data_IF_013977836865
#
_entry.id   IF_013977836865
#
_cell.length_a   1.000
_cell.length_b   1.000
_cell.length_c   1.000
_cell.angle_alpha   90.00
_cell.angle_beta   90.00
_cell.angle_gamma   90.00
#
_symmetry.space_group_name_H-M   'P 1'
#
loop_
_entity.id
_entity.type
_entity.pdbx_description
1 polymer ?
#
# COMPACT_ATOMS: atom_id res chain seq x y z
N UNK A 1 -7.64 -17.09 10.61
CA UNK A 1 -7.50 -16.48 9.59
C UNK A 1 -6.48 -15.35 9.33
N UNK A 2 -5.68 -15.10 8.41
CA UNK A 2 -5.23 -13.67 8.18
C UNK A 2 -5.95 -12.68 8.17
N UNK A 3 -6.03 -11.56 8.75
CA UNK A 3 -7.21 -10.65 8.47
C UNK A 3 -6.06 -9.22 7.91
N UNK A 4 -6.79 -8.88 6.71
CA UNK A 4 -6.23 -7.62 5.79
C UNK A 4 -7.08 -6.33 6.11
N UNK A 5 -6.73 -5.48 5.96
CA UNK A 5 -7.61 -4.20 5.52
C UNK A 5 -7.61 -3.52 4.35
N UNK A 6 -7.99 -2.75 3.93
CA UNK A 6 -7.89 -1.16 3.02
C UNK A 6 -8.92 -0.13 3.60
N UNK A 7 -8.01 1.00 3.55
CA UNK A 7 -8.62 2.12 3.64
C UNK A 7 -9.07 2.95 2.47
N UNK A 8 -10.61 3.17 2.54
CA UNK A 8 -10.93 3.91 1.38
C UNK A 8 -11.44 5.45 1.83
N UNK A 9 -10.54 6.13 1.45
CA UNK A 9 -10.85 7.55 1.97
C UNK A 9 -12.24 8.40 1.17
N UNK A 10 -12.32 9.71 1.25
CA UNK A 10 -13.46 10.39 0.90
C UNK A 10 -13.08 10.66 -0.63
N UNK A 11 -14.54 10.90 -1.64
CA UNK A 11 -14.49 10.53 -2.66
C UNK A 11 -13.21 9.68 -3.65
N UNK A 12 -13.10 8.77 -3.68
CA UNK A 12 -12.36 7.28 -3.82
C UNK A 12 -13.18 6.58 -4.18
N UNK A 13 -12.50 5.96 -5.43
CA UNK A 13 -13.67 4.42 -5.68
C UNK A 13 -13.88 3.79 -5.08
N UNK A 14 -13.29 3.06 -4.01
CA UNK A 14 -13.58 2.39 -3.05
C UNK A 14 -14.64 3.12 -1.85
N UNK A 15 -14.45 4.19 -1.70
CA UNK A 15 -15.73 5.02 -0.74
C UNK A 15 -17.04 5.19 -1.57
N UNK A 16 -16.67 5.67 -3.21
CA UNK A 16 -18.38 5.51 -3.87
C UNK A 16 -18.84 4.31 -4.59
N UNK A 17 -18.12 3.18 -4.46
CA UNK A 17 -18.82 2.05 -4.39
C UNK A 17 -18.20 0.84 -3.58
N UNK A 18 -19.09 0.50 -2.66
CA UNK A 18 -19.20 -0.22 -1.35
C UNK A 18 -18.31 -1.69 -2.21
N UNK A 19 -17.14 -1.79 -1.42
CA UNK A 19 -16.78 -3.10 -1.69
C UNK A 19 -17.09 -4.30 -0.95
N UNK A 20 -17.87 -3.84 0.07
CA UNK A 20 -19.14 -5.12 0.49
C UNK A 20 -20.17 -5.92 -1.15
N UNK A 21 -20.22 -5.09 -1.74
CA UNK A 21 -20.87 -5.31 -3.07
C UNK A 21 -20.29 -5.82 -4.22
N UNK A 22 -19.26 -4.89 -4.46
CA UNK A 22 -18.96 -4.85 -5.82
C UNK A 22 -17.64 -5.54 -5.56
N UNK A 23 -16.58 -6.11 -4.40
CA UNK A 23 -15.24 -6.69 -4.02
C UNK A 23 -14.18 -5.72 -4.45
N UNK A 24 -13.10 -5.86 -4.60
CA UNK A 24 -12.19 -5.35 -5.26
C UNK A 24 -11.24 -5.59 -6.19
N UNK A 25 -11.07 -5.32 -7.30
CA UNK A 25 -10.16 -4.51 -8.51
C UNK A 25 -9.64 -3.82 -9.22
N UNK A 26 -8.07 -4.44 -9.64
CA UNK A 26 -7.42 -3.14 -9.21
C UNK A 26 -7.54 -2.40 -10.81
N UNK A 27 -7.05 -1.21 -10.78
CA UNK A 27 -7.39 0.16 -11.74
C UNK A 27 -7.08 -0.33 -13.38
N UNK A 28 -5.83 -1.09 -13.86
CA UNK A 28 -5.57 -2.01 -14.68
C UNK A 28 -5.38 -3.44 -14.70
N UNK A 29 -6.26 -3.93 -14.19
CA UNK A 29 -6.23 -5.37 -14.31
C UNK A 29 -5.17 -6.02 -15.71
N UNK A 30 -5.82 -5.63 -16.66
CA UNK A 30 -5.31 -6.67 -17.83
C UNK A 30 -3.10 -5.82 -18.09
N UNK A 31 -2.92 -5.00 -17.21
CA UNK A 31 -1.33 -4.58 -17.33
C UNK A 31 -0.79 -6.19 -17.08
N UNK A 32 0.55 -6.13 -17.68
CA UNK A 32 1.12 -7.27 -17.29
C UNK A 32 1.64 -7.12 -15.76
N UNK A 33 1.58 -8.74 -15.15
CA UNK A 33 2.27 -8.21 -13.38
C UNK A 33 3.35 -8.67 -13.54
N UNK A 34 4.74 -7.43 -13.99
CA UNK A 34 5.99 -7.50 -13.26
C UNK A 34 6.27 -6.98 -12.48
N UNK A 35 7.67 -7.80 -11.80
CA UNK A 35 8.18 -7.27 -10.59
C UNK A 35 8.67 -5.37 -10.58
N UNK A 36 8.87 -4.73 -11.86
CA UNK A 36 9.18 -3.72 -12.23
C UNK A 36 7.95 -2.83 -12.20
N UNK A 37 6.41 -3.51 -12.54
CA UNK A 37 4.95 -2.80 -11.96
C UNK A 37 4.93 -3.04 -10.73
N UNK A 38 4.96 -4.10 -9.94
CA UNK A 38 4.97 -4.04 -8.63
C UNK A 38 5.78 -2.33 -7.50
N UNK A 39 7.11 -2.80 -8.29
CA UNK A 39 7.80 -1.65 -7.74
C UNK A 39 7.43 -0.43 -8.01
N UNK A 40 6.89 0.12 -9.13
CA UNK A 40 6.59 1.35 -9.55
C UNK A 40 4.92 1.57 -9.09
N UNK A 41 4.67 0.47 -8.30
CA UNK A 41 2.95 0.70 -8.19
C UNK A 41 3.26 1.20 -6.12
N UNK A 42 4.18 0.63 -5.61
CA UNK A 42 4.74 0.63 -3.87
C UNK A 42 5.39 2.33 -4.21
N UNK A 43 6.33 2.23 -5.09
CA UNK A 43 7.53 3.20 -4.62
C UNK A 43 7.09 5.06 -5.22
N UNK A 44 5.82 4.74 -6.11
CA UNK A 44 5.25 6.03 -6.55
C UNK A 44 3.93 6.17 -6.06
N UNK A 45 3.62 4.84 -5.29
CA UNK A 45 2.02 4.91 -5.15
C UNK A 45 0.72 5.13 -6.14
N UNK A 46 0.64 4.66 -7.52
CA UNK A 46 0.21 4.87 -8.37
C UNK A 46 -0.92 3.77 -8.12
N UNK A 47 -2.25 4.29 -8.46
CA UNK A 47 -3.29 2.94 -8.56
C UNK A 47 -3.14 2.85 -9.83
N UNK A 48 -2.52 2.57 -11.08
CA UNK A 48 -2.53 2.78 -12.46
C UNK A 48 -1.76 1.33 -12.72
N UNK A 49 -1.98 0.00 -11.77
CA UNK A 49 -1.38 -0.98 -12.02
C UNK A 49 -2.29 -2.16 -11.87
N UNK A 50 -1.91 -3.54 -12.03
CA UNK A 50 -2.49 -4.58 -11.83
C UNK A 50 -3.10 -5.26 -10.19
N UNK A 51 -2.39 -4.58 -9.20
CA UNK A 51 -2.39 -4.60 -8.15
C UNK A 51 -3.83 -4.17 -6.96
N UNK A 52 -4.18 -4.72 -5.93
CA UNK A 52 -4.49 -3.69 -5.14
C UNK A 52 -3.91 -4.03 -3.77
N UNK A 53 -3.55 -2.88 -3.06
CA UNK A 53 -3.06 -2.73 -2.31
C UNK A 53 -3.50 -3.19 -1.08
N UNK A 54 -3.50 -4.11 -0.37
CA UNK A 54 -4.25 -4.14 1.50
C UNK A 54 -2.74 -4.18 2.46
N UNK A 55 -3.37 -3.77 3.45
CA UNK A 55 -2.56 -4.09 4.68
C UNK A 55 -2.81 -4.94 5.53
N UNK A 56 -1.96 -5.69 6.06
CA UNK A 56 -1.75 -6.65 7.30
C UNK A 56 -2.09 -5.73 8.95
N UNK A 57 -2.18 -4.33 8.53
CA UNK A 57 -1.90 -2.70 9.81
C UNK A 57 -3.18 -2.24 9.69
N UNK A 58 -4.14 -2.20 10.58
CA UNK A 58 -5.34 -1.04 10.89
C UNK A 58 -5.18 0.12 11.09
N UNK A 59 -3.97 0.25 11.69
CA UNK A 59 -3.61 1.71 12.12
C UNK A 59 -3.40 2.23 10.58
N UNK A 60 -2.53 1.25 9.59
CA UNK A 60 -2.07 2.19 8.12
C UNK A 60 -3.29 2.73 7.38
N UNK A 61 -4.27 1.40 7.48
CA UNK A 61 -5.64 1.49 6.88
C UNK A 61 -6.47 2.39 7.15
N UNK A 62 -6.58 2.98 8.70
CA UNK A 62 -7.18 3.63 9.24
C UNK A 62 -6.89 5.31 8.17
N UNK A 63 -5.26 5.14 8.69
CA UNK A 63 -4.40 6.69 7.91
C UNK A 63 -5.03 6.79 6.62
N UNK A 64 -5.16 5.75 5.65
CA UNK A 64 -5.20 5.91 4.54
C UNK A 64 -6.81 6.46 4.31
N UNK A 65 -7.75 5.85 4.89
CA UNK A 65 -9.08 6.29 4.94
C UNK A 65 -9.07 7.94 5.41
N UNK A 66 -8.49 8.02 6.23
CA UNK A 66 -8.42 9.78 6.84
C UNK A 66 -7.64 10.55 5.85
N UNK A 67 -6.30 9.94 5.42
CA UNK A 67 -5.48 11.16 4.54
C UNK A 67 -5.31 10.60 2.75
N UNK A 68 -6.26 9.71 2.47
CA UNK A 68 -5.88 9.53 0.60
C UNK A 68 -7.00 9.82 -0.08
N UNK A 69 -8.30 10.41 0.76
CA UNK A 69 -8.89 11.22 -0.37
C UNK A 69 -8.51 12.63 -0.29
N UNK A 70 -9.07 13.35 -0.80
CA UNK A 70 -9.27 14.70 -1.07
C UNK A 70 -9.77 15.83 0.19
N UNK A 71 -10.41 14.87 0.88
CA UNK A 71 -11.25 15.82 2.04
C UNK A 71 -11.16 14.92 3.28
N UNK A 72 -11.03 15.62 4.48
CA UNK A 72 -10.51 14.83 5.50
C UNK A 72 -12.29 14.43 5.84
N UNK A 73 -12.35 13.43 6.21
CA UNK A 73 -13.92 13.07 6.44
C UNK A 73 -14.56 13.49 8.07
N UNK A 74 -15.75 13.91 7.91
CA UNK A 74 -16.11 14.17 9.30
C UNK A 74 -17.37 12.90 9.22
N UNK A 75 -17.88 13.29 10.85
CA UNK A 75 -19.01 12.33 10.82
C UNK A 75 -20.06 12.50 9.86
N UNK A 76 -20.85 13.22 9.43
CA UNK A 76 -21.87 13.19 8.20
C UNK A 76 -21.14 12.66 6.81
N UNK A 77 -20.08 12.97 6.48
CA UNK A 77 -19.52 12.06 5.85
C UNK A 77 -17.91 11.54 5.61
N UNK A 78 -18.23 10.23 6.38
CA UNK A 78 -17.10 9.17 6.72
C UNK A 78 -16.51 8.71 5.69
N UNK A 79 -14.98 8.46 5.93
CA UNK A 79 -14.59 7.56 5.49
C UNK A 79 -14.95 6.33 5.63
N UNK A 80 -14.19 4.96 4.79
CA UNK A 80 -14.02 3.53 5.21
C UNK A 80 -13.49 2.68 5.41
N UNK A 81 -13.11 1.66 6.21
CA UNK A 81 -12.37 0.81 6.66
C UNK A 81 -12.82 -0.03 6.42
N UNK A 82 -12.20 -1.28 5.39
CA UNK A 82 -13.06 -2.38 4.70
C UNK A 82 -11.82 -3.31 5.79
N UNK A 83 -12.15 -4.06 6.77
CA UNK A 83 -11.61 -5.32 6.88
C UNK A 83 -11.86 -6.87 5.97
N UNK A 84 -10.77 -7.33 5.89
CA UNK A 84 -11.27 -8.57 4.76
C UNK A 84 -10.64 -9.91 4.96
N UNK A 85 -10.72 -11.10 5.40
CA UNK A 85 -10.92 -12.15 5.19
C UNK A 85 -10.69 -12.97 4.04
N UNK A 86 -9.45 -13.25 3.89
CA UNK A 86 -9.02 -14.73 2.51
C UNK A 86 -8.64 -15.72 3.11
N UNK A 87 -9.32 -16.80 3.00
CA UNK A 87 -9.56 -18.39 3.22
C UNK A 87 -8.78 -18.90 2.07
N UNK A 88 -8.09 -20.26 2.81
CA UNK A 88 -7.45 -21.29 2.16
C UNK A 88 -8.47 -22.08 1.73
N UNK A 89 -8.57 -22.79 0.54
CA UNK A 89 -7.99 -22.41 -0.50
C UNK A 89 -8.41 -21.00 -1.37
N UNK A 90 -7.50 -20.24 -1.66
CA UNK A 90 -7.92 -18.93 -2.28
C UNK A 90 -8.44 -18.81 -3.68
N UNK A 91 -9.56 -17.81 -2.87
CA UNK A 91 -10.29 -17.66 -4.56
C UNK A 91 -9.99 -17.70 -5.78
N UNK A 92 -10.94 -18.75 -6.58
CA UNK A 92 -10.34 -18.61 -8.17
C UNK A 92 -10.31 -17.13 -8.93
N UNK A 93 -8.42 -17.26 -9.64
CA UNK A 93 -7.59 -15.79 -10.42
C UNK A 93 -7.47 -14.97 -9.12
N UNK A 94 -7.25 -15.24 -7.85
CA UNK A 94 -6.68 -14.38 -7.13
C UNK A 94 -4.82 -15.07 -6.78
N UNK A 95 -3.97 -13.87 -6.33
CA UNK A 95 -3.02 -14.34 -6.08
C UNK A 95 -2.45 -12.99 -5.32
N UNK A 96 -2.08 -13.88 -3.86
CA UNK A 96 -1.48 -12.86 -2.85
C UNK A 96 -0.25 -12.89 -3.01
N UNK A 97 0.38 -11.49 -2.68
CA UNK A 97 1.85 -11.58 -3.43
C UNK A 97 2.30 -10.43 -2.09
N UNK A 98 3.43 -10.95 -1.58
CA UNK A 98 4.25 -10.56 -0.53
C UNK A 98 5.54 -9.74 -1.09
N UNK A 99 5.35 -8.27 -1.32
CA UNK A 99 6.41 -7.28 -1.89
C UNK A 99 7.89 -7.47 -1.40
N UNK A 100 7.94 -7.71 0.01
CA UNK A 100 9.54 -8.22 0.55
C UNK A 100 10.30 -9.24 -0.34
N UNK A 101 9.24 -10.35 -0.60
CA UNK A 101 9.50 -11.04 -0.92
C UNK A 101 9.96 -11.13 -2.58
N UNK A 102 9.31 -10.56 -3.16
CA UNK A 102 9.36 -10.23 -5.08
C UNK A 102 10.61 -9.65 -5.18
N UNK A 103 10.89 -8.42 -4.16
CA UNK A 103 11.68 -7.23 -4.80
C UNK A 103 12.94 -7.45 -3.84
N UNK A 104 13.15 -8.37 -2.79
CA UNK A 104 14.42 -8.71 -2.00
C UNK A 104 15.19 -9.54 -3.31
N UNK A 105 14.98 -10.57 -3.61
CA UNK A 105 15.71 -11.63 -4.80
C UNK A 105 16.68 -10.37 -5.72
N UNK A 106 15.96 -9.54 -5.96
CA UNK A 106 16.35 -8.79 -7.22
C UNK A 106 17.29 -7.50 -6.86
N UNK A 107 17.50 -7.62 -5.77
CA UNK A 107 18.61 -6.61 -4.81
C UNK A 107 20.00 -7.15 -5.39
N UNK A 108 20.86 -5.96 -5.93
CA UNK A 108 21.65 -5.94 -6.62
C UNK A 108 23.26 -6.64 -5.29
N UNK A 109 23.85 -7.87 -5.18
CA UNK A 109 24.85 -8.01 -4.88
C UNK A 109 25.61 -7.22 -4.03
N UNK A 110 25.95 -6.75 -2.87
CA UNK A 110 26.37 -5.76 -2.61
C UNK A 110 28.01 -5.61 -3.09
N UNK A 111 28.46 -6.58 -3.38
CA UNK A 111 30.09 -6.55 -3.81
C UNK A 111 30.27 -5.93 -5.28
N UNK A 112 28.80 -5.35 -6.28
CA UNK A 112 29.33 -4.42 -7.06
C UNK A 112 29.07 -3.62 -7.03
N UNK A 113 30.48 -2.85 -7.24
CA UNK A 113 30.87 -1.29 -7.01
C UNK A 113 29.96 -0.58 -7.18
N UNK A 114 28.92 -0.58 -8.20
CA UNK A 114 28.20 0.45 -9.04
C UNK A 114 26.72 0.38 -7.95
N UNK A 115 26.65 -0.49 -6.89
CA UNK A 115 25.46 -0.25 -5.97
C UNK A 115 25.61 0.91 -4.91
N UNK A 116 26.99 1.90 -4.53
CA UNK A 116 26.59 2.58 -3.86
C UNK A 116 25.75 3.67 -3.80
N UNK A 117 24.45 3.30 -4.20
CA UNK A 117 23.03 3.98 -3.65
C UNK A 117 22.48 3.29 -2.58
N UNK A 118 23.10 2.20 -1.70
CA UNK A 118 22.84 2.24 -0.44
C UNK A 118 23.73 3.08 0.46
N UNK A 119 24.71 3.96 0.54
CA UNK A 119 25.32 4.41 1.04
C UNK A 119 24.49 5.97 1.60
N UNK A 120 24.02 5.58 3.12
CA UNK A 120 23.89 6.61 3.97
C UNK A 120 25.07 6.69 5.22
N UNK A 121 24.75 8.26 5.77
CA UNK A 121 25.88 8.60 7.08
C UNK A 121 25.23 7.62 8.34
N UNK A 122 24.51 6.22 8.13
CA UNK A 122 23.82 5.79 9.36
C UNK A 122 22.08 6.47 10.07
N UNK A 123 22.12 7.66 9.71
CA UNK A 123 21.37 8.47 10.55
C UNK A 123 19.76 8.01 9.95
N UNK A 124 18.56 7.69 11.08
CA UNK A 124 17.50 7.15 10.56
C UNK A 124 17.20 8.41 10.02
N UNK A 125 17.21 9.71 9.15
CA UNK A 125 16.73 10.55 8.93
C UNK A 125 16.16 10.48 7.33
N UNK A 126 17.40 9.19 6.66
CA UNK A 126 17.30 8.71 5.42
C UNK A 126 16.09 8.39 5.06
N UNK A 127 16.20 6.80 6.14
CA UNK A 127 14.74 6.03 6.10
C UNK A 127 13.62 6.92 6.32
N UNK A 128 13.36 7.82 7.41
CA UNK A 128 12.11 8.79 7.34
C UNK A 128 12.37 9.42 6.43
N UNK A 129 12.86 10.21 5.90
CA UNK A 129 12.44 10.74 4.36
C UNK A 129 12.06 9.84 3.22
N UNK A 130 12.19 8.36 3.11
CA UNK A 130 11.36 7.39 2.60
C UNK A 130 9.87 7.14 3.36
N UNK A 131 9.71 7.23 4.31
CA UNK A 131 9.10 7.01 5.34
C UNK A 131 7.52 7.54 5.15
N UNK A 132 7.65 9.31 5.02
CA UNK A 132 6.86 10.07 5.13
C UNK A 132 7.19 11.68 4.44
N UNK A 133 6.48 11.45 3.64
CA UNK A 133 6.13 12.78 2.61
C UNK A 133 6.36 14.10 3.24
N UNK A 134 6.24 14.52 4.49
CA UNK A 134 6.19 15.51 4.98
C UNK A 134 8.09 15.66 5.61
N UNK A 135 8.82 14.41 5.75
CA UNK A 135 9.59 14.24 6.05
C UNK A 135 11.17 14.35 5.21
N UNK A 136 10.77 14.35 3.64
CA UNK A 136 11.56 14.78 2.31
C UNK A 136 12.59 15.36 2.80
N UNK A 137 12.56 16.86 3.36
CA UNK A 137 13.80 17.16 3.43
C UNK A 137 14.63 16.40 3.98
N UNK A 138 14.95 15.44 4.60
CA UNK A 138 15.46 14.60 5.11
C UNK A 138 16.55 13.81 3.64
N UNK A 139 16.06 14.13 2.50
CA UNK A 139 16.57 13.61 1.51
C UNK A 139 17.29 14.46 1.07
N UNK A 140 16.74 16.12 1.08
CA UNK A 140 18.00 17.02 0.62
C UNK A 140 19.42 16.68 0.63
N UNK A 141 19.98 16.76 -0.19
CA UNK A 141 21.45 16.69 -0.46
C UNK A 141 21.76 15.27 -0.42
N UNK A 142 21.14 14.42 -0.36
CA UNK A 142 21.70 12.53 -0.17
C UNK A 142 21.11 12.33 -1.78
N UNK A 143 22.15 11.09 -2.12
CA UNK A 143 21.53 10.15 -3.15
C UNK A 143 19.99 10.10 -3.37
N UNK A 144 19.52 9.87 -4.35
CA UNK A 144 17.94 9.26 -4.42
C UNK A 144 18.09 7.78 -4.20
N UNK A 145 17.06 7.67 -3.01
CA UNK A 145 16.52 5.91 -3.09
C UNK A 145 15.92 5.41 -4.42
N UNK A 146 16.84 4.15 -4.32
CA UNK A 146 16.47 3.44 -5.75
C UNK A 146 14.56 3.13 -5.38
N UNK A 147 13.99 2.87 -6.43
CA UNK A 147 12.83 2.68 -6.05
C UNK A 147 12.44 0.91 -5.96
N UNK A 148 13.55 0.08 -5.80
CA UNK A 148 13.51 -1.48 -5.29
C UNK A 148 13.50 -1.02 -3.24
N UNK A 149 14.54 0.10 -3.30
CA UNK A 149 14.93 0.69 -1.47
C UNK A 149 13.11 1.19 -0.91
N UNK A 150 12.94 2.00 -2.01
CA UNK A 150 11.55 3.19 -2.02
C UNK A 150 10.56 1.62 -1.64
N UNK A 151 10.03 1.00 -2.56
CA UNK A 151 9.43 -0.14 -2.79
C UNK A 151 9.32 -1.08 -0.98
N UNK A 152 10.63 -1.50 -1.05
CA UNK A 152 10.79 -2.04 0.25
C UNK A 152 10.46 -1.08 1.48
N UNK A 153 11.24 -0.48 1.89
CA UNK A 153 10.78 0.48 3.03
C UNK A 153 9.17 0.72 3.07
N UNK A 154 8.25 1.03 1.88
CA UNK A 154 7.05 1.16 2.11
C UNK A 154 6.42 0.26 2.52
N UNK A 155 6.45 -1.19 1.63
CA UNK A 155 5.65 -2.59 1.71
C UNK A 155 5.73 -2.59 3.15
N UNK A 156 7.24 -2.51 3.92
CA UNK A 156 7.19 -3.01 5.19
C UNK A 156 6.98 -1.84 6.01
N UNK A 157 6.65 -0.20 6.25
CA UNK A 157 5.78 0.60 7.17
C UNK A 157 4.47 0.11 6.78
N UNK A 158 4.17 0.13 5.92
CA UNK A 158 2.85 -0.04 5.59
C UNK A 158 1.82 -1.61 5.73
N UNK A 159 3.01 -2.42 6.05
CA UNK A 159 2.76 -4.21 6.09
C UNK A 159 1.99 -5.21 4.87
N UNK A 160 2.48 -4.20 3.97
CA UNK A 160 1.63 -3.64 2.36
C UNK A 160 2.07 -5.79 2.35
N UNK A 161 0.69 -6.20 1.32
CA UNK A 161 0.42 -7.40 1.03
C UNK A 161 -0.41 -7.40 -0.26
N UNK A 162 0.08 -7.41 -1.95
CA UNK A 162 -0.32 -7.16 -2.99
C UNK A 162 -1.83 -8.23 -3.54
N UNK A 163 -2.74 -8.24 -4.04
CA UNK A 163 -3.57 -9.05 -4.46
C UNK A 163 -2.94 -8.52 -6.24
N UNK A 164 -3.60 -9.81 -6.59
CA UNK A 164 -3.28 -9.83 -8.23
C UNK A 164 -4.85 -10.99 -8.52
N UNK A 165 -5.50 -9.83 -9.60
CA UNK A 165 -6.54 -10.80 -9.45
C UNK A 165 -7.96 -9.75 -8.87
N UNK A 166 -8.96 -10.61 -9.15
CA UNK A 166 -10.46 -9.54 -8.47
C UNK A 166 -10.56 -9.93 -7.14
N UNK A 167 -11.13 -9.86 -5.93
CA UNK A 167 -11.28 -10.06 -4.93
C UNK A 167 -12.83 -10.09 -4.51
N UNK A 168 -13.60 -11.26 -4.39
CA UNK A 168 -14.67 -11.37 -4.34
C UNK A 168 -15.30 -10.14 -3.05
N UNK A 169 -16.75 -9.69 -3.19
CA UNK A 169 -17.07 -9.66 -2.66
C UNK A 169 -17.27 -9.85 -0.94
N UNK A 170 -17.68 -11.28 -1.08
CA UNK A 170 -17.36 -11.92 0.06
C UNK A 170 -16.27 -12.48 1.16
N UNK A 171 -15.54 -11.65 0.51
CA UNK A 171 -13.86 -11.96 1.65
C UNK A 171 -14.25 -10.65 2.54
N UNK A 172 -15.04 -9.34 1.96
CA UNK A 172 -14.91 -8.55 3.14
C UNK A 172 -16.15 -8.43 4.40
N UNK A 173 -15.78 -8.60 5.32
CA UNK A 173 -16.43 -9.07 6.32
C UNK A 173 -16.94 -7.91 7.12
N UNK A 174 -16.22 -6.85 7.93
CA UNK A 174 -16.77 -5.81 8.00
C UNK A 174 -15.93 -4.62 7.31
N UNK A 175 -17.17 -2.96 7.26
CA UNK A 175 -17.03 -1.84 7.02
C UNK A 175 -17.00 -0.94 8.24
N UNK A 176 -15.82 -0.43 8.45
CA UNK A 176 -16.14 0.58 9.72
C UNK A 176 -16.37 2.14 8.79
N UNK A 177 -17.35 2.94 9.82
CA UNK A 177 -16.77 4.54 9.11
C UNK A 177 -15.86 4.95 10.43
N UNK A 178 -14.88 5.83 9.53
CA UNK A 178 -13.61 6.12 9.80
C UNK A 178 -13.83 7.83 9.57
N UNK A 179 -13.86 8.81 10.66
CA UNK A 179 -14.15 10.14 10.22
C UNK A 179 -13.12 10.80 12.12
N UNK A 180 -12.66 11.64 11.94
CA UNK A 180 -11.85 13.00 12.75
C UNK A 180 -12.66 13.15 14.05
N UNK A 181 -12.81 12.17 14.94
CA UNK A 181 -13.30 12.69 16.03
C UNK A 181 -12.00 14.02 17.09
N UNK A 182 -13.60 14.39 17.02
CA UNK A 182 -12.51 16.36 17.66
C UNK A 182 -11.82 15.62 19.14
N UNK A 183 -10.58 15.45 18.86
CA UNK A 183 -10.04 15.06 19.75
C UNK A 183 -9.74 17.01 20.29
N UNK A 184 -9.82 17.54 21.05
CA UNK A 184 -9.33 19.00 21.16
C UNK A 184 -7.72 19.28 21.27
#
# INVERSE_FOLDING_TARGET
MPTFYRGAGLDTYWHTNDSREVGFTARAPDTLPTTAELITHIATNTMNSPYVSLTCSYRVAVSYAMLGGRRRPTQEQPAYLYEIQINEPLPIGIRLIDPIKEIAPILPDPTVEEVHRYQHGGYPNFLLGIVDPRLRSFLAGQPLPSPQLKALVRALRDAEILILGALPASCVTNRFEIYAHDNP
#
